data_IF_206373142817
#
_entry.id   IF_206373142817
#
_cell.length_a   1.000
_cell.length_b   1.000
_cell.length_c   1.000
_cell.angle_alpha   90.00
_cell.angle_beta   90.00
_cell.angle_gamma   90.00
#
_symmetry.space_group_name_H-M   'P 1'
#
loop_
_entity.id
_entity.type
_entity.pdbx_description
1 polymer ?
#
# COMPACT_ATOMS: atom_id res chain seq x y z
N UNK A 1 28.25 2.15 6.87
CA UNK A 1 26.85 1.83 7.02
C UNK A 1 26.87 0.57 6.65
N UNK A 2 25.62 -0.56 6.83
CA UNK A 2 26.01 -1.58 6.56
C UNK A 2 24.51 -1.69 6.17
N UNK A 3 24.15 -2.04 4.83
CA UNK A 3 22.91 -2.51 4.54
C UNK A 3 22.63 -4.30 4.48
N UNK A 4 20.69 -4.31 4.63
CA UNK A 4 20.46 -5.46 4.94
C UNK A 4 19.39 -5.77 4.08
N UNK A 5 18.70 -6.52 3.29
CA UNK A 5 17.73 -7.21 2.51
C UNK A 5 17.60 -8.75 3.07
N UNK A 6 16.14 -8.91 3.29
CA UNK A 6 15.38 -9.85 3.56
C UNK A 6 14.06 -9.98 3.12
N UNK A 7 14.10 -10.89 2.48
CA UNK A 7 12.79 -11.81 1.49
C UNK A 7 12.12 -12.54 2.98
N UNK A 8 10.70 -12.63 3.06
CA UNK A 8 10.10 -12.71 3.64
C UNK A 8 8.83 -13.81 2.63
N UNK A 9 8.79 -15.24 2.22
CA UNK A 9 7.71 -15.65 1.67
C UNK A 9 6.59 -16.03 2.93
N UNK A 10 5.57 -15.62 2.02
CA UNK A 10 4.24 -16.01 2.87
C UNK A 10 4.09 -17.49 4.12
N UNK A 11 3.80 -17.29 5.06
CA UNK A 11 3.58 -18.57 5.64
C UNK A 11 2.11 -19.27 5.09
N UNK A 12 1.53 -18.67 4.32
CA UNK A 12 0.63 -19.16 3.23
C UNK A 12 0.48 -20.06 2.63
N UNK A 13 2.14 -20.82 2.41
CA UNK A 13 2.22 -21.63 1.55
C UNK A 13 1.48 -23.25 2.00
N UNK A 14 0.34 -23.51 0.74
CA UNK A 14 0.22 -24.23 0.12
C UNK A 14 -1.01 -25.39 1.05
N UNK A 15 -1.39 -25.35 2.52
CA UNK A 15 -2.16 -26.68 2.89
C UNK A 15 -3.60 -25.80 2.91
N UNK A 16 -4.01 -24.67 2.75
CA UNK A 16 -5.71 -24.14 2.75
C UNK A 16 -6.05 -23.87 1.19
N UNK A 17 -4.87 -23.11 0.24
CA UNK A 17 -5.64 -22.43 -0.57
C UNK A 17 -4.71 -23.12 -2.35
N UNK A 18 -5.23 -24.29 -2.71
CA UNK A 18 -4.84 -24.63 -4.05
C UNK A 18 -4.88 -24.02 -4.73
N UNK A 19 -3.38 -23.80 -5.46
CA UNK A 19 -3.17 -22.90 -6.56
C UNK A 19 -2.91 -21.09 -6.49
N UNK A 20 -2.34 -20.63 -7.71
CA UNK A 20 -2.30 -19.21 -7.87
C UNK A 20 -1.56 -18.01 -6.97
N UNK A 21 -1.40 -18.47 -5.90
CA UNK A 21 -0.71 -17.30 -5.37
C UNK A 21 0.11 -16.83 -5.37
N UNK A 22 1.14 -15.39 -5.77
CA UNK A 22 2.44 -15.01 -5.05
C UNK A 22 2.45 -13.98 -3.99
N UNK A 23 2.51 -14.12 -3.03
CA UNK A 23 2.71 -13.74 -1.85
C UNK A 23 3.87 -13.32 -1.01
N UNK A 24 4.18 -12.42 -0.47
CA UNK A 24 5.79 -12.18 -0.04
C UNK A 24 5.74 -10.82 0.37
N UNK A 25 7.02 -10.68 0.84
CA UNK A 25 7.92 -9.16 1.59
C UNK A 25 8.82 -9.37 1.23
N UNK A 26 9.20 -7.62 0.30
CA UNK A 26 10.63 -7.33 0.77
C UNK A 26 10.87 -6.50 2.06
N UNK A 27 11.98 -6.26 2.44
CA UNK A 27 12.72 -5.21 3.41
C UNK A 27 13.73 -4.70 2.68
N UNK A 28 14.05 -3.67 3.06
CA UNK A 28 15.64 -3.29 3.07
C UNK A 28 16.14 -2.40 4.20
N UNK A 29 16.73 -2.43 4.72
CA UNK A 29 16.92 -1.85 5.54
C UNK A 29 19.00 -1.16 6.12
N UNK A 30 19.15 -0.15 6.43
CA UNK A 30 20.97 0.03 6.50
C UNK A 30 20.63 0.27 8.24
N UNK A 31 22.08 0.00 8.44
CA UNK A 31 22.51 0.34 10.26
C UNK A 31 22.86 1.69 10.25
N UNK A 32 22.92 2.21 10.97
CA UNK A 32 23.13 3.82 11.16
C UNK A 32 23.95 3.58 12.71
N UNK A 33 24.68 4.72 13.15
CA UNK A 33 24.74 4.53 14.54
C UNK A 33 23.89 6.29 14.91
N UNK A 34 23.25 6.10 16.36
CA UNK A 34 22.16 7.44 16.18
C UNK A 34 22.45 7.51 17.91
N UNK A 35 22.65 8.58 18.37
CA UNK A 35 22.78 9.29 19.93
C UNK A 35 21.42 8.77 20.66
N UNK A 36 21.41 8.34 21.36
CA UNK A 36 20.46 8.18 22.48
C UNK A 36 20.62 9.22 23.21
N UNK A 37 19.58 9.97 23.69
CA UNK A 37 19.12 11.15 25.05
C UNK A 37 18.63 10.22 25.93
N UNK A 38 18.06 9.39 25.72
CA UNK A 38 17.67 8.52 27.03
C UNK A 38 18.88 7.69 27.72
N UNK A 39 19.61 7.28 27.17
CA UNK A 39 20.65 6.42 26.91
C UNK A 39 22.36 7.51 27.31
N UNK A 40 22.15 8.21 27.34
CA UNK A 40 23.63 9.37 27.39
C UNK A 40 24.91 8.46 25.93
N UNK A 41 24.32 7.43 25.19
CA UNK A 41 25.34 7.05 24.17
C UNK A 41 24.81 6.58 22.89
N UNK A 42 25.90 6.69 21.79
CA UNK A 42 25.44 5.95 20.58
C UNK A 42 25.23 4.39 20.66
N UNK A 43 24.00 4.77 20.00
CA UNK A 43 23.43 2.98 19.62
C UNK A 43 23.50 2.92 18.33
N UNK A 44 23.12 1.21 18.09
CA UNK A 44 23.00 1.09 16.64
C UNK A 44 21.69 1.13 15.97
N UNK A 45 21.39 1.54 15.13
CA UNK A 45 19.87 1.89 14.71
C UNK A 45 19.90 1.10 13.50
N UNK A 46 18.48 0.75 12.96
CA UNK A 46 18.00 -0.26 11.51
C UNK A 46 17.17 0.94 10.93
N UNK A 47 17.28 1.65 9.82
CA UNK A 47 16.05 2.08 9.48
C UNK A 47 15.86 1.50 7.94
N UNK A 48 14.54 1.04 7.88
CA UNK A 48 13.91 1.32 6.59
C UNK A 48 14.49 1.74 5.21
N UNK A 49 14.73 1.47 4.33
CA UNK A 49 14.86 2.28 2.86
C UNK A 49 13.86 1.87 1.37
N UNK A 50 13.37 0.41 2.17
CA UNK A 50 13.06 -0.09 0.91
C UNK A 50 12.02 -0.64 1.74
N UNK A 51 10.03 -1.07 1.18
CA UNK A 51 9.45 -2.03 2.09
C UNK A 51 8.60 -2.04 0.94
N UNK A 52 8.47 -3.24 0.68
CA UNK A 52 7.89 -4.15 -0.58
C UNK A 52 6.50 -5.34 -0.02
N UNK A 53 5.20 -4.95 0.17
CA UNK A 53 4.30 -6.47 0.26
C UNK A 53 3.51 -6.63 -0.60
N UNK A 54 3.90 -7.40 -1.31
CA UNK A 54 2.87 -8.23 -2.50
C UNK A 54 2.34 -9.08 -1.90
N UNK A 55 0.78 -8.93 -2.64
CA UNK A 55 0.02 -10.09 -2.01
C UNK A 55 -0.99 -10.66 -3.62
N UNK A 56 -0.65 -11.32 -4.60
CA UNK A 56 -1.61 -11.67 -5.30
C UNK A 56 -2.04 -12.67 -5.47
N UNK A 57 -3.82 -12.97 -5.59
CA UNK A 57 -4.56 -14.02 -5.76
C UNK A 57 -5.34 -13.91 -7.01
N UNK A 58 -4.98 -14.89 -8.06
CA UNK A 58 -5.53 -15.62 -9.02
C UNK A 58 -6.14 -16.74 -9.02
N UNK A 59 -7.16 -17.41 -9.45
CA UNK A 59 -8.34 -17.05 -10.70
C UNK A 59 -9.82 -16.48 -9.68
N UNK A 60 -10.61 -15.66 -10.46
CA UNK A 60 -11.46 -15.04 -9.94
C UNK A 60 -12.55 -15.23 -8.86
N UNK A 61 -11.44 -15.01 -7.57
CA UNK A 61 -11.93 -14.41 -6.21
C UNK A 61 -10.76 -13.74 -5.61
N UNK A 62 -10.71 -12.27 -6.56
CA UNK A 62 -9.18 -11.51 -6.23
C UNK A 62 -9.11 -10.55 -4.49
N UNK A 63 -7.93 -11.20 -4.23
CA UNK A 63 -7.30 -10.61 -3.15
C UNK A 63 -6.14 -9.53 -3.50
N UNK A 64 -5.69 -8.69 -3.60
CA UNK A 64 -4.45 -8.08 -4.43
C UNK A 64 -4.43 -7.03 -3.21
N UNK A 65 -3.15 -6.92 -2.63
CA UNK A 65 -2.43 -5.88 -2.05
C UNK A 65 -1.20 -5.56 -2.27
N UNK A 66 -0.74 -4.64 -3.32
CA UNK A 66 0.76 -4.51 -3.72
C UNK A 66 0.88 -3.11 -2.54
N UNK A 67 1.86 -2.78 -2.25
CA UNK A 67 1.93 -2.12 -1.45
C UNK A 67 3.59 -1.69 -1.18
N UNK A 68 4.36 -0.38 -2.05
CA UNK A 68 5.72 0.01 -1.90
C UNK A 68 5.72 1.06 -0.84
N UNK A 69 6.79 0.70 0.09
CA UNK A 69 7.37 1.98 0.91
C UNK A 69 8.64 2.44 1.14
N UNK A 70 9.08 3.46 -0.02
CA UNK A 70 10.52 3.66 -0.83
C UNK A 70 10.67 5.29 0.25
N UNK A 71 12.38 4.91 0.58
CA UNK A 71 12.80 5.93 1.44
C UNK A 71 13.82 6.37 2.39
N UNK A 72 14.79 6.66 2.24
CA UNK A 72 15.88 7.33 3.43
C UNK A 72 15.28 8.07 4.82
N UNK A 73 14.83 8.86 4.57
CA UNK A 73 14.48 10.17 5.55
C UNK A 73 13.77 10.05 6.38
N UNK A 74 12.35 8.80 6.23
CA UNK A 74 10.91 8.92 7.45
C UNK A 74 10.63 7.44 8.03
N UNK A 75 11.57 6.67 7.70
CA UNK A 75 11.31 5.02 8.08
C UNK A 75 11.33 5.13 9.39
N UNK A 76 10.03 4.36 9.68
CA UNK A 76 9.80 3.62 11.01
C UNK A 76 11.16 2.99 11.35
N UNK A 77 11.75 3.34 12.65
CA UNK A 77 13.13 2.88 13.01
C UNK A 77 12.53 1.29 13.12
N UNK A 78 13.60 0.02 13.07
CA UNK A 78 13.11 -1.09 13.47
C UNK A 78 13.48 -0.97 14.67
N UNK A 79 12.78 -1.80 15.79
CA UNK A 79 13.83 -1.73 16.74
C UNK A 79 13.91 -2.75 17.19
N UNK A 80 15.31 -2.78 17.05
CA UNK A 80 16.29 -3.09 17.17
C UNK A 80 17.75 -2.74 17.29
N UNK A 81 19.03 -3.38 18.09
CA UNK A 81 19.55 -2.74 18.90
C UNK A 81 20.94 -3.24 18.93
N UNK A 82 21.00 -4.27 17.42
CA UNK A 82 22.23 -5.44 17.12
C UNK A 82 22.24 -6.37 15.67
N UNK A 83 22.85 -6.45 15.14
CA UNK A 83 22.59 -7.19 14.06
C UNK A 83 22.06 -8.44 14.54
N UNK A 84 22.46 -9.08 15.45
CA UNK A 84 22.22 -10.56 16.38
C UNK A 84 20.26 -10.28 16.07
N UNK A 85 19.78 -9.00 17.23
CA UNK A 85 18.63 -8.73 17.38
C UNK A 85 17.77 -8.66 16.06
N UNK A 86 18.64 -7.92 15.10
CA UNK A 86 17.75 -8.21 13.87
C UNK A 86 17.50 -9.27 12.95
N UNK A 87 18.71 -10.09 13.22
CA UNK A 87 18.70 -11.87 12.26
C UNK A 87 17.41 -12.35 13.04
N UNK A 88 17.27 -12.15 14.30
CA UNK A 88 16.34 -12.60 15.27
C UNK A 88 14.16 -12.23 15.07
N UNK A 89 14.53 -11.12 14.92
CA UNK A 89 13.27 -10.42 14.39
C UNK A 89 12.81 -10.22 12.90
N UNK A 90 13.80 -10.81 12.51
CA UNK A 90 13.59 -11.55 10.81
C UNK A 90 13.25 -12.97 10.66
N UNK A 91 13.25 -13.72 11.86
CA UNK A 91 13.30 -15.33 11.67
C UNK A 91 11.97 -15.67 11.34
N UNK A 92 12.12 -16.72 10.29
CA UNK A 92 10.88 -16.85 9.30
C UNK A 92 11.41 -16.25 7.70
N UNK A 93 12.16 -14.90 7.73
CA UNK A 93 12.37 -14.53 6.25
C UNK A 93 13.98 -14.90 6.35
N UNK A 94 13.95 -14.91 4.57
CA UNK A 94 15.84 -15.25 4.05
C UNK A 94 16.37 -13.97 3.97
N UNK A 95 17.73 -13.72 4.37
CA UNK A 95 18.82 -13.20 4.09
C UNK A 95 19.48 -13.05 2.72
N UNK A 96 19.08 -12.10 1.66
CA UNK A 96 19.42 -12.13 0.48
C UNK A 96 20.65 -11.07 0.02
N UNK A 97 20.56 -10.88 -1.63
CA UNK A 97 21.97 -10.30 -1.49
C UNK A 97 21.17 -9.16 -2.37
N UNK A 98 21.69 -7.97 -2.75
CA UNK A 98 20.94 -6.66 -2.90
C UNK A 98 20.69 -6.92 -4.69
N UNK A 99 21.50 -7.78 -5.20
CA UNK A 99 20.91 -8.35 -6.57
C UNK A 99 19.55 -9.00 -6.89
N UNK A 100 19.61 -9.81 -5.38
CA UNK A 100 18.30 -10.57 -5.67
C UNK A 100 17.41 -9.92 -4.98
N UNK A 101 18.18 -9.00 -4.23
CA UNK A 101 16.62 -8.09 -3.95
C UNK A 101 16.00 -6.81 -5.15
N UNK A 102 16.97 -6.94 -5.69
CA UNK A 102 16.47 -5.69 -6.90
C UNK A 102 15.78 -7.12 -7.89
N UNK A 103 16.05 -7.76 -8.20
CA UNK A 103 15.37 -8.77 -8.74
C UNK A 103 13.91 -9.04 -8.64
N UNK A 104 13.97 -9.14 -7.40
CA UNK A 104 12.33 -9.39 -6.56
C UNK A 104 11.53 -8.25 -6.68
N UNK A 105 12.26 -6.96 -6.35
CA UNK A 105 11.73 -5.73 -6.84
C UNK A 105 10.84 -5.70 -7.78
N UNK A 106 12.17 -5.90 -9.35
CA UNK A 106 11.87 -5.50 -10.25
C UNK A 106 10.67 -6.52 -10.58
N UNK A 107 10.35 -7.23 -10.16
CA UNK A 107 9.34 -9.44 -9.95
C UNK A 107 7.74 -8.37 -9.60
N UNK A 108 8.46 -7.85 -8.41
CA UNK A 108 6.84 -6.82 -8.14
C UNK A 108 6.45 -5.97 -8.77
N UNK A 109 6.95 -4.84 -8.78
CA UNK A 109 6.47 -3.89 -9.90
C UNK A 109 6.13 -4.04 -11.04
N UNK A 110 6.74 -5.35 -12.45
CA UNK A 110 5.81 -6.08 -13.16
C UNK A 110 4.55 -7.07 -12.94
N UNK A 111 4.74 -7.36 -11.24
CA UNK A 111 3.27 -7.85 -11.45
C UNK A 111 2.02 -7.01 -10.67
N UNK A 112 2.56 -6.31 -10.05
CA UNK A 112 1.77 -4.87 -10.64
C UNK A 112 1.42 -4.47 -11.91
N UNK A 113 2.17 -4.54 -12.71
CA UNK A 113 1.44 -3.62 -13.70
C UNK A 113 0.27 -4.96 -14.98
N UNK A 114 0.95 -6.10 -14.68
CA UNK A 114 0.21 -6.99 -15.09
C UNK A 114 -0.94 -7.60 -14.83
N UNK A 115 -1.14 -7.28 -12.62
CA UNK A 115 -2.34 -7.59 -12.80
C UNK A 115 -3.49 -6.45 -12.44
N UNK A 116 -2.88 -5.10 -12.56
CA UNK A 116 -3.84 -3.81 -12.73
C UNK A 116 -4.71 -3.68 -13.70
N UNK A 117 -4.49 -4.60 -15.07
CA UNK A 117 -5.83 -4.24 -16.40
C UNK A 117 -6.66 -5.20 -15.92
N UNK A 118 -6.42 -6.15 -15.14
CA UNK A 118 -7.77 -6.91 -14.81
C UNK A 118 -8.64 -6.84 -14.31
N UNK A 119 -8.15 -5.31 -13.15
CA UNK A 119 -9.39 -4.54 -11.76
C UNK A 119 -10.60 -4.31 -12.78
N UNK A 120 -10.98 -4.24 -13.76
CA UNK A 120 -12.38 -3.52 -14.35
C UNK A 120 -13.35 -4.93 -14.84
N UNK A 121 -12.60 -5.89 -14.71
CA UNK A 121 -13.68 -7.10 -15.29
C UNK A 121 -15.04 -7.49 -14.05
N UNK A 122 -15.70 -6.62 -13.67
CA UNK A 122 -17.19 -7.07 -13.13
C UNK A 122 -18.55 -7.14 -13.62
N UNK A 123 -18.81 -8.18 -14.52
CA UNK A 123 -19.20 -8.43 -15.53
C UNK A 123 -21.11 -7.64 -15.44
N UNK A 124 -21.45 -7.79 -14.27
CA UNK A 124 -22.95 -7.66 -13.44
C UNK A 124 -22.66 -6.21 -12.83
N UNK A 125 -23.12 -5.51 -12.92
CA UNK A 125 -23.81 -3.80 -12.01
C UNK A 125 -22.97 -2.46 -12.45
N UNK A 126 -23.35 -1.74 -11.98
CA UNK A 126 -22.99 -0.26 -12.25
C UNK A 126 -21.22 0.14 -11.15
N UNK A 127 -20.79 1.09 -11.79
CA UNK A 127 -19.23 1.32 -11.12
C UNK A 127 -19.33 2.80 -11.44
N UNK A 128 -18.98 3.38 -10.12
CA UNK A 128 -18.42 4.55 -9.90
C UNK A 128 -17.18 4.62 -9.32
N UNK A 129 -16.35 6.04 -10.07
CA UNK A 129 -15.09 6.24 -9.46
C UNK A 129 -14.81 7.72 -8.79
N UNK A 130 -14.14 7.53 -7.65
CA UNK A 130 -13.93 8.09 -6.99
C UNK A 130 -12.65 8.75 -6.85
N UNK A 131 -11.99 10.19 -6.78
CA UNK A 131 -10.86 10.94 -6.48
C UNK A 131 -10.72 11.84 -5.69
N UNK A 132 -9.74 11.38 -5.27
CA UNK A 132 -9.29 12.72 -3.76
C UNK A 132 -7.81 12.97 -3.55
N UNK A 133 -7.57 14.50 -3.67
CA UNK A 133 -6.44 14.66 -3.73
C UNK A 133 -6.41 15.39 -2.30
N UNK A 134 -6.09 15.20 -1.39
CA UNK A 134 -5.19 15.97 -0.46
C UNK A 134 -4.09 16.74 0.16
N UNK A 135 -3.90 17.87 -0.09
CA UNK A 135 -2.15 18.56 0.34
C UNK A 135 -2.22 19.23 1.79
N UNK A 136 -1.11 18.39 1.99
CA UNK A 136 -0.55 18.60 3.79
C UNK A 136 0.39 19.09 3.31
N UNK A 137 1.30 19.45 4.67
CA UNK A 137 1.95 20.47 4.70
C UNK A 137 3.57 19.59 3.69
N UNK A 138 3.84 18.85 3.96
CA UNK A 138 4.67 17.70 3.76
C UNK A 138 4.70 16.83 2.23
N UNK A 139 2.94 16.86 2.33
CA UNK A 139 2.92 15.31 1.09
C UNK A 139 1.52 15.75 0.23
N UNK A 140 1.56 15.29 -0.60
CA UNK A 140 0.14 14.74 -1.37
C UNK A 140 -0.30 13.37 -1.30
N UNK A 141 -1.41 13.51 -0.62
CA UNK A 141 -2.22 12.07 -0.41
C UNK A 141 -3.38 11.90 -1.76
N UNK A 142 -3.32 11.05 -2.42
CA UNK A 142 -3.88 10.93 -3.59
C UNK A 142 -4.66 9.78 -3.79
N UNK A 143 -6.05 9.53 -3.62
CA UNK A 143 -6.39 8.32 -3.64
C UNK A 143 -7.58 8.43 -4.80
N UNK A 144 -7.34 7.23 -5.34
CA UNK A 144 -8.27 6.79 -6.82
C UNK A 144 -8.70 5.70 -6.59
N UNK A 145 -10.31 5.45 -6.01
CA UNK A 145 -10.89 4.22 -6.01
C UNK A 145 -11.90 4.13 -7.03
N UNK A 146 -12.24 2.57 -7.56
CA UNK A 146 -13.63 2.95 -8.27
C UNK A 146 -14.48 1.31 -7.55
N UNK A 147 -15.49 2.05 -7.24
CA UNK A 147 -16.70 1.50 -6.58
C UNK A 147 -17.53 0.68 -7.47
N UNK A 148 -17.65 -0.54 -7.25
CA UNK A 148 -18.82 -1.49 -7.90
C UNK A 148 -19.81 -1.92 -7.23
N UNK A 149 -20.40 -1.70 -7.49
CA UNK A 149 -21.95 -1.81 -6.91
C UNK A 149 -22.84 -2.67 -7.58
N UNK A 150 -23.37 -4.04 -7.13
CA UNK A 150 -24.37 -4.73 -8.00
C UNK A 150 -25.98 -4.74 -7.15
N UNK A 151 -27.18 -4.89 -7.46
CA UNK A 151 -28.14 -4.69 -7.09
C UNK A 151 -28.28 -6.14 -6.73
N UNK A 152 -28.60 -6.51 -4.91
CA UNK A 152 -28.98 -8.43 -5.57
C UNK A 152 -30.45 -8.61 -5.22
N UNK A 153 -31.19 -7.53 -5.43
CA UNK A 153 -32.13 -7.99 -5.09
C UNK A 153 -32.74 -7.74 -6.73
N UNK A 154 -31.98 -7.65 -7.52
CA UNK A 154 -32.69 -7.69 -8.91
C UNK A 154 -33.03 -8.93 -9.57
N UNK A 155 -34.34 -9.40 -9.60
CA UNK A 155 -35.12 -10.77 -10.11
C UNK A 155 -35.51 -11.62 -9.28
N UNK A 156 -35.51 -10.78 -7.62
CA UNK A 156 -36.27 -11.59 -6.56
C UNK A 156 -37.48 -10.99 -6.57
N UNK A 157 -37.94 -12.03 -5.50
CA UNK A 157 -39.42 -12.04 -5.67
C UNK A 157 -40.20 -11.19 -4.42
N UNK A 158 -41.31 -10.33 -5.06
CA UNK A 158 -41.45 -9.18 -3.79
C UNK A 158 -41.50 -9.44 -2.28
N UNK A 159 -42.26 -10.87 -2.09
CA UNK A 159 -41.81 -11.53 -0.67
C UNK A 159 -40.24 -11.83 -0.13
N UNK A 160 -39.60 -11.91 -0.98
CA UNK A 160 -38.32 -12.02 -1.11
C UNK A 160 -37.44 -10.50 -0.34
N UNK A 161 -38.20 -9.37 -0.76
CA UNK A 161 -37.37 -8.01 -0.75
C UNK A 161 -37.83 -7.41 0.45
N UNK A 162 -39.45 -7.98 0.89
CA UNK A 162 -39.88 -7.06 1.69
C UNK A 162 -39.42 -8.03 3.34
N UNK A 163 -38.80 -9.36 3.30
CA UNK A 163 -38.64 -10.06 4.42
C UNK A 163 -37.09 -9.58 4.95
N UNK A 164 -36.10 -9.27 3.67
CA UNK A 164 -35.15 -8.64 3.68
C UNK A 164 -34.86 -6.97 4.57
N UNK A 165 -36.28 -6.62 3.94
CA UNK A 165 -36.25 -5.09 4.10
C UNK A 165 -36.65 -5.39 5.79
N UNK A 166 -37.50 -5.80 6.49
CA UNK A 166 -37.86 -6.01 7.83
C UNK A 166 -36.88 -6.73 8.41
N UNK A 167 -36.00 -7.66 8.21
CA UNK A 167 -35.22 -7.99 8.45
C UNK A 167 -33.42 -7.08 8.76
N UNK A 168 -33.41 -5.63 8.01
CA UNK A 168 -32.65 -5.09 7.88
C UNK A 168 -31.68 -5.05 7.06
N UNK A 169 -31.74 -6.49 5.90
CA UNK A 169 -30.50 -7.20 5.35
C UNK A 169 -30.08 -6.26 3.89
N UNK A 170 -28.97 -6.62 3.90
CA UNK A 170 -28.47 -5.54 2.77
C UNK A 170 -29.04 -5.27 1.05
N UNK A 171 -29.60 -4.82 0.48
CA UNK A 171 -30.70 -4.90 -0.66
C UNK A 171 -29.27 -5.18 -1.81
N UNK A 172 -27.91 -4.99 -1.26
CA UNK A 172 -27.14 -4.40 -2.67
C UNK A 172 -25.51 -5.15 -1.94
N UNK A 173 -24.63 -5.16 -3.11
CA UNK A 173 -23.27 -5.80 -2.76
C UNK A 173 -22.81 -4.54 -3.46
N UNK A 174 -21.64 -4.00 -2.37
CA UNK A 174 -20.89 -2.96 -2.91
C UNK A 174 -19.25 -3.48 -2.84
N UNK A 175 -18.05 -3.87 -3.73
CA UNK A 175 -17.03 -3.86 -3.36
C UNK A 175 -16.47 -2.94 -4.20
N UNK A 176 -14.94 -2.70 -3.65
CA UNK A 176 -13.99 -1.97 -4.20
C UNK A 176 -13.00 -2.93 -5.24
N UNK A 177 -13.67 -2.75 -6.46
CA UNK A 177 -12.46 -3.32 -7.16
C UNK A 177 -11.05 -3.39 -7.46
N UNK A 178 -10.84 -1.75 -6.95
CA UNK A 178 -9.99 -1.12 -6.92
C UNK A 178 -9.59 0.36 -6.22
N UNK A 179 -8.59 0.37 -4.93
CA UNK A 179 -7.83 1.53 -5.23
C UNK A 179 -6.94 2.10 -5.02
N UNK A 180 -5.97 3.04 -5.58
CA UNK A 180 -4.81 3.60 -5.78
C UNK A 180 -4.93 4.42 -4.94
N UNK A 181 -3.68 4.00 -3.96
CA UNK A 181 -3.22 5.18 -3.09
C UNK A 181 -1.78 5.91 -3.15
N UNK A 182 -1.58 6.94 -3.33
CA UNK A 182 -0.21 7.75 -3.38
C UNK A 182 0.08 8.56 -2.72
N UNK A 183 1.09 8.05 -1.98
CA UNK A 183 1.43 9.61 -1.14
C UNK A 183 2.79 9.82 -1.35
N UNK A 184 2.99 11.77 -1.69
CA UNK A 184 3.97 12.30 -2.68
C UNK A 184 4.62 12.93 -1.65
N UNK A 185 5.76 13.26 -1.00
CA UNK A 185 6.31 13.85 -0.39
C UNK A 185 6.64 15.35 -1.29
N UNK A 186 6.36 16.32 -0.83
CA UNK A 186 6.15 18.09 -1.65
C UNK A 186 8.05 18.18 -1.76
N UNK A 187 8.26 19.08 -2.84
CA UNK A 187 9.84 18.76 -2.52
C UNK A 187 9.81 20.45 -1.76
N UNK A 188 11.04 20.53 -1.27
CA UNK A 188 11.54 21.34 -0.02
C UNK A 188 11.31 23.31 -1.04
N UNK A 189 11.45 23.59 -0.53
CA UNK A 189 10.87 25.06 -1.52
C UNK A 189 12.44 25.89 -0.82
N UNK A 190 12.73 25.88 -0.02
CA UNK A 190 14.74 25.88 0.29
C UNK A 190 15.49 25.32 -0.42
N UNK A 191 15.90 24.21 -0.41
CA UNK A 191 16.77 23.96 -1.18
C UNK A 191 16.48 23.55 -3.25
N UNK A 192 15.12 23.50 -3.20
CA UNK A 192 14.82 23.52 -4.72
C UNK A 192 15.04 21.64 -5.18
N UNK A 193 15.72 21.29 -4.06
CA UNK A 193 16.39 19.34 -4.83
C UNK A 193 15.44 18.95 -4.00
N UNK A 194 15.08 17.33 -4.61
CA UNK A 194 14.03 16.69 -4.17
C UNK A 194 14.58 15.99 -2.80
N UNK A 195 14.41 16.61 -1.68
CA UNK A 195 14.63 16.06 -0.76
C UNK A 195 13.87 15.25 -0.13
N UNK A 196 14.31 13.83 -0.52
CA UNK A 196 14.06 12.78 -0.15
C UNK A 196 12.48 12.18 -0.36
N UNK A 197 11.33 11.84 -0.97
CA UNK A 197 11.17 10.64 -0.97
C UNK A 197 10.82 9.77 0.13
N UNK A 198 9.02 10.15 0.43
CA UNK A 198 8.42 9.03 1.15
C UNK A 198 7.35 8.52 -0.52
N UNK A 199 7.36 7.93 -1.25
CA UNK A 199 6.46 7.53 -1.98
C UNK A 199 5.78 6.41 -1.24
N UNK A 200 4.98 6.17 -0.73
CA UNK A 200 3.71 5.17 0.00
C UNK A 200 2.95 5.11 -1.33
N UNK A 201 3.71 3.93 -1.90
CA UNK A 201 2.43 3.20 -3.33
C UNK A 201 1.20 2.34 -2.97
N UNK A 202 0.65 2.07 -3.22
CA UNK A 202 -0.46 1.84 -2.44
C UNK A 202 -1.48 0.88 -3.74
N UNK A 203 -1.87 -0.26 -4.27
CA UNK A 203 -2.78 -1.14 -4.95
C UNK A 203 -3.68 -2.01 -4.42
N UNK A 204 -4.53 -1.49 -4.03
CA UNK A 204 -5.50 -2.66 -3.35
C UNK A 204 -6.70 -3.00 -3.97
N UNK A 205 -7.42 -4.08 -3.57
CA UNK A 205 -8.79 -4.52 -3.57
C UNK A 205 -9.08 -5.22 -3.14
N UNK A 206 -10.88 -4.74 -2.92
CA UNK A 206 -11.41 -5.89 -1.81
C UNK A 206 -12.32 -6.39 -2.13
N UNK A 207 -12.69 -7.68 -2.50
CA UNK A 207 -13.88 -8.52 -2.93
C UNK A 207 -14.29 -8.85 -1.79
N UNK A 208 -13.91 -8.54 -0.63
CA UNK A 208 -14.61 -8.70 0.34
C UNK A 208 -15.74 -7.90 0.85
N UNK A 209 -17.12 -8.52 0.38
CA UNK A 209 -18.43 -7.97 0.22
C UNK A 209 -18.67 -6.98 1.46
N UNK A 210 -18.28 -5.72 1.58
CA UNK A 210 -18.71 -4.91 2.49
C UNK A 210 -20.23 -4.68 2.52
N UNK A 211 -21.05 -5.08 3.14
CA UNK A 211 -22.00 -5.26 2.91
C UNK A 211 -22.80 -3.64 3.51
N UNK A 212 -22.75 -2.40 2.96
CA UNK A 212 -23.25 -1.20 2.67
C UNK A 212 -24.92 -1.16 1.94
N UNK A 213 -25.35 -0.73 2.70
CA UNK A 213 -26.88 -0.39 2.58
C UNK A 213 -27.26 0.42 0.85
N UNK A 214 -26.44 1.33 1.10
CA UNK A 214 -26.32 2.65 -0.34
C UNK A 214 -25.10 2.49 -0.59
N UNK A 215 -25.16 3.71 -1.35
CA UNK A 215 -23.91 3.66 -2.43
C UNK A 215 -23.18 5.01 -1.49
N UNK A 216 -24.22 6.02 -0.99
CA UNK A 216 -23.08 6.88 0.34
C UNK A 216 -22.96 6.27 1.49
N UNK A 217 -23.75 5.40 1.80
CA UNK A 217 -22.72 4.30 2.86
C UNK A 217 -21.07 3.84 2.70
N UNK A 218 -21.37 3.33 1.32
CA UNK A 218 -20.47 2.86 1.11
C UNK A 218 -18.92 4.26 0.85
N UNK A 219 -19.35 4.89 0.58
CA UNK A 219 -18.13 6.41 0.20
C UNK A 219 -18.42 6.95 1.13
N UNK A 220 -19.35 7.03 2.25
CA UNK A 220 -18.79 7.63 3.40
C UNK A 220 -17.77 6.73 4.49
N UNK A 221 -17.95 5.35 4.81
CA UNK A 221 -16.81 4.35 5.24
C UNK A 221 -15.59 4.52 4.50
N UNK A 222 -15.53 4.76 3.44
CA UNK A 222 -14.22 5.13 2.80
C UNK A 222 -13.61 6.36 3.12
N UNK A 223 -14.70 7.79 3.21
CA UNK A 223 -14.29 8.90 3.66
C UNK A 223 -13.83 8.73 5.46
N UNK A 224 -12.40 8.80 5.36
CA UNK A 224 -11.74 9.23 6.27
C UNK A 224 -12.61 10.38 6.82
N UNK A 225 -12.28 10.97 8.34
CA UNK A 225 -13.13 11.94 8.61
C UNK A 225 -11.87 13.08 7.96
N UNK A 226 -12.28 13.97 7.42
CA UNK A 226 -12.08 14.86 6.40
C UNK A 226 -11.31 14.92 4.89
N UNK A 227 -12.03 13.61 4.61
CA UNK A 227 -11.61 13.27 3.27
C UNK A 227 -13.19 13.80 2.05
N UNK A 228 -12.88 14.84 1.18
CA UNK A 228 -13.27 15.18 0.03
C UNK A 228 -12.86 14.11 -1.00
N UNK A 229 -14.27 13.45 -1.56
CA UNK A 229 -13.98 12.70 -2.39
C UNK A 229 -15.08 13.17 -3.60
N UNK A 230 -14.50 13.46 -4.99
CA UNK A 230 -15.13 13.40 -6.60
C UNK A 230 -15.47 12.59 -6.99
N UNK A 231 -16.52 12.69 -7.49
CA UNK A 231 -17.10 11.55 -8.82
C UNK A 231 -16.17 11.91 -10.13
N UNK A 232 -15.76 11.01 -10.69
CA UNK A 232 -15.27 11.13 -11.92
C UNK A 232 -15.80 10.19 -12.55
N UNK A 233 -15.66 10.80 -14.27
CA UNK A 233 -16.03 9.72 -15.08
C UNK A 233 -15.09 8.56 -15.35
N UNK A 234 -15.44 7.34 -15.91
CA UNK A 234 -14.07 6.40 -16.40
C UNK A 234 -12.89 7.13 -17.15
N UNK A 235 -13.28 7.67 -18.20
CA UNK A 235 -11.61 8.54 -18.66
C UNK A 235 -11.23 9.31 -17.95
N UNK A 236 -11.72 9.82 -17.16
CA UNK A 236 -10.62 10.71 -16.50
C UNK A 236 -10.15 9.56 -15.24
N UNK A 237 -10.45 8.86 -15.00
CA UNK A 237 -10.12 7.28 -13.74
C UNK A 237 -8.97 6.80 -14.57
N UNK A 238 -9.21 6.52 -16.47
CA UNK A 238 -8.34 6.29 -16.24
C UNK A 238 -6.82 6.85 -16.95
N UNK A 239 -7.31 7.78 -17.03
CA UNK A 239 -5.89 9.05 -17.15
C UNK A 239 -4.95 9.00 -16.15
N UNK A 240 -5.81 9.27 -14.74
CA UNK A 240 -5.28 9.72 -13.70
C UNK A 240 -4.96 8.58 -13.20
N UNK A 241 -5.71 7.29 -13.58
CA UNK A 241 -4.58 6.06 -13.35
C UNK A 241 -3.39 5.73 -13.84
N UNK A 242 -3.27 6.47 -15.30
CA UNK A 242 -2.32 6.07 -16.00
C UNK A 242 -0.90 7.09 -15.37
N UNK A 243 -1.23 8.55 -14.83
CA UNK A 243 -0.54 9.45 -14.10
C UNK A 243 0.16 8.61 -12.96
N UNK A 244 -0.82 8.33 -12.24
CA UNK A 244 -0.57 7.38 -10.54
C UNK A 244 0.83 6.52 -11.25
N UNK A 245 0.76 5.62 -12.18
CA UNK A 245 1.37 4.64 -12.39
C UNK A 245 2.67 4.95 -13.27
N UNK A 246 2.82 5.95 -13.71
CA UNK A 246 4.19 6.63 -14.08
C UNK A 246 4.47 7.63 -12.94
N UNK A 247 4.08 8.05 -11.78
CA UNK A 247 4.80 8.42 -10.76
C UNK A 247 5.17 7.80 -9.74
N UNK A 248 4.41 6.40 -10.17
CA UNK A 248 5.10 5.60 -9.07
C UNK A 248 6.55 4.86 -9.81
N UNK A 249 6.85 5.04 -11.26
CA UNK A 249 7.62 4.50 -11.40
C UNK A 249 9.29 5.87 -11.33
N UNK A 250 8.71 6.72 -11.60
CA UNK A 250 9.89 8.07 -11.16
C UNK A 250 10.15 8.14 -9.95
N UNK A 251 9.14 7.80 -8.71
CA UNK A 251 9.37 8.11 -7.62
C UNK A 251 10.08 7.04 -6.59
N UNK A 252 9.12 5.64 -7.25
CA UNK A 252 10.18 4.48 -6.92
C UNK A 252 11.45 4.46 -7.51
N UNK A 253 12.70 4.56 -7.93
CA UNK A 253 13.49 4.10 -8.02
C UNK A 253 14.57 3.98 -6.82
N UNK A 254 15.09 2.80 -6.59
CA UNK A 254 15.45 2.51 -5.39
C UNK A 254 16.70 3.30 -5.34
N UNK A 255 16.81 4.00 -4.62
CA UNK A 255 18.06 5.08 -4.55
C UNK A 255 19.50 4.55 -3.94
N UNK A 256 19.94 3.93 -4.49
CA UNK A 256 21.62 3.54 -4.05
C UNK A 256 22.37 4.46 -3.69
N UNK A 257 22.41 5.57 -4.32
CA UNK A 257 23.11 6.78 -3.49
C UNK A 257 23.84 6.44 -2.60
N UNK A 258 24.85 7.11 -2.13
CA UNK A 258 25.14 7.12 -0.93
C UNK A 258 24.67 7.56 0.20
N UNK A 259 24.15 7.09 1.29
CA UNK A 259 23.23 7.59 2.20
C UNK A 259 23.88 8.89 2.74
N UNK A 260 23.07 10.21 3.11
CA UNK A 260 23.97 11.44 3.13
C UNK A 260 24.49 10.99 4.79
N UNK A 261 25.09 11.71 4.73
CA UNK A 261 26.00 11.52 5.82
C UNK A 261 24.87 11.61 7.81
N UNK A 262 25.43 10.67 8.41
CA UNK A 262 24.71 10.79 9.74
C UNK A 262 23.72 11.90 10.34
N UNK A 263 22.37 11.81 10.18
CA UNK A 263 21.91 12.85 10.59
C UNK A 263 21.75 13.52 12.16
N UNK A 264 22.60 14.43 12.02
CA UNK A 264 22.94 15.21 13.69
C UNK A 264 21.66 14.94 14.29
N UNK A 265 20.61 15.44 14.04
CA UNK A 265 19.15 16.05 14.92
C UNK A 265 18.85 14.80 15.23
N UNK A 266 18.37 14.75 16.30
CA UNK A 266 17.89 13.69 17.42
C UNK A 266 16.50 12.87 17.33
N UNK A 267 16.50 12.23 17.56
CA UNK A 267 14.95 11.39 17.22
C UNK A 267 14.55 11.30 17.99
N UNK A 268 13.78 12.28 17.97
CA UNK A 268 12.40 11.97 19.52
C UNK A 268 11.45 11.24 19.45
N UNK A 269 11.82 10.13 20.68
CA UNK A 269 10.65 8.63 20.47
C UNK A 269 9.93 9.62 21.50
N UNK A 270 8.42 9.69 20.61
CA UNK A 270 7.11 10.12 21.47
C UNK A 270 6.82 8.43 22.64
N UNK A 271 7.14 8.21 23.74
CA UNK A 271 6.40 7.03 24.30
C UNK A 271 5.26 7.18 25.05
N UNK A 272 4.86 6.07 24.71
CA UNK A 272 3.59 5.50 24.96
C UNK A 272 2.95 6.32 26.19
#
# INVERSE_FOLDING_TARGET
>A
MKRYYFYTPSQYRNEERKQGIIDFRLDALYSQDAYSDKIGQEVKSFSYFDKIRTLVATKTNGYYHIMFETGKDLSLGHYAKSEKELVEAYKGSIRISESNYIRLRKLSVGLMFRHTEFFHQLADGESKYLWCNNSYHSFYDIRLTALHYKYNSKGELPSTLEYWRERNLPLYDCSVPEEIRLHIAKPDDKTKERLFKCSTFEISGYKANCRYYDFEDAVKTLKGRNMEYEEIQYSQFQRIRKICKALMFEYSELELSEIKKPQTSSIRILDL
#
